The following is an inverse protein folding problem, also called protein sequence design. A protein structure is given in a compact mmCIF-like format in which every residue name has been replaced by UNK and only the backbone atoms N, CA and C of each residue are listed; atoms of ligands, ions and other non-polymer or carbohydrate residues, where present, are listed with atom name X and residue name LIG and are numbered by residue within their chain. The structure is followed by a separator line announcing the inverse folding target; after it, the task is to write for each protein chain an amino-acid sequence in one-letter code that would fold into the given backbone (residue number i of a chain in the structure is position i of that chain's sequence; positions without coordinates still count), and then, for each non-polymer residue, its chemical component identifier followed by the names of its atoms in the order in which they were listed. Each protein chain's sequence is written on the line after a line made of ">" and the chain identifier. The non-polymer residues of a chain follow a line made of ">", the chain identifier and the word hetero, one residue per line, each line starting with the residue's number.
data_IF_214753536929
#
_entry.id   IF_214753536929
#
_cell.length_a   1.000
_cell.length_b   1.000
_cell.length_c   1.000
_cell.angle_alpha   90.00
_cell.angle_beta   90.00
_cell.angle_gamma   90.00
#
_symmetry.space_group_name_H-M   'P 1'
#
loop_
_entity.id
_entity.type
_entity.pdbx_description
1 polymer ?
#
# COMPACT_ATOMS: atom_id res chain seq x y z
N UNK A 1 -15.03 -20.04 10.35
CA UNK A 1 -13.70 -19.44 9.85
C UNK A 1 -14.47 -17.77 9.49
N UNK A 2 -15.90 -17.66 9.40
CA UNK A 2 -16.40 -16.25 9.75
C UNK A 2 -15.75 -15.53 11.30
N UNK A 3 -16.40 -16.94 12.42
CA UNK A 3 -16.47 -16.27 13.56
C UNK A 3 -14.73 -15.87 13.69
N UNK A 4 -14.07 -16.20 12.81
CA UNK A 4 -12.37 -15.76 12.87
C UNK A 4 -12.21 -14.56 12.49
N UNK A 5 -12.57 -14.24 11.18
CA UNK A 5 -12.84 -13.02 10.47
C UNK A 5 -13.38 -11.80 11.49
N UNK A 6 -14.75 -12.18 12.43
CA UNK A 6 -15.65 -11.21 12.56
C UNK A 6 -14.88 -11.09 14.02
N UNK A 7 -14.24 -12.05 14.86
CA UNK A 7 -13.17 -11.51 15.81
C UNK A 7 -11.92 -10.24 15.56
N UNK A 8 -11.39 -10.85 14.58
CA UNK A 8 -10.44 -9.78 13.83
C UNK A 8 -10.66 -8.31 13.10
N UNK A 9 -11.53 -8.27 12.40
CA UNK A 9 -12.48 -7.33 12.39
C UNK A 9 -12.83 -6.43 13.54
N UNK A 10 -13.31 -6.48 14.57
CA UNK A 10 -13.59 -6.39 15.58
C UNK A 10 -12.66 -5.31 16.69
N UNK A 11 -11.67 -6.77 16.44
CA UNK A 11 -9.98 -6.14 17.93
C UNK A 11 -9.89 -4.69 16.35
N UNK A 12 -9.55 -4.81 15.17
CA UNK A 12 -9.22 -3.47 13.80
C UNK A 12 -9.75 -2.55 15.05
N UNK A 13 -11.50 -2.41 14.54
CA UNK A 13 -12.46 -1.63 15.33
C UNK A 13 -12.07 -0.86 16.26
N UNK A 14 -11.63 -1.80 17.45
CA UNK A 14 -11.50 -1.12 18.83
C UNK A 14 -10.33 -0.63 19.20
N UNK A 15 -9.01 -1.21 18.00
CA UNK A 15 -7.86 -0.16 17.87
C UNK A 15 -8.16 1.00 17.28
N UNK A 16 -8.94 1.02 16.00
CA UNK A 16 -8.89 2.28 15.41
C UNK A 16 -9.73 3.45 16.38
N UNK A 17 -11.01 3.37 17.05
CA UNK A 17 -11.27 3.96 18.48
C UNK A 17 -10.23 4.04 19.02
N UNK A 18 -9.57 3.47 19.80
CA UNK A 18 -8.39 3.79 20.99
C UNK A 18 -7.95 4.84 20.18
N UNK A 19 -7.27 5.01 18.46
CA UNK A 19 -6.32 5.60 18.02
C UNK A 19 -7.18 7.26 18.09
N UNK A 20 -8.38 7.10 17.83
CA UNK A 20 -9.32 8.37 17.69
C UNK A 20 -9.55 8.77 19.34
N UNK A 21 -9.99 8.00 20.34
CA UNK A 21 -9.79 8.57 21.40
C UNK A 21 -8.23 9.27 22.38
N UNK A 22 -7.67 8.70 21.39
CA UNK A 22 -5.93 9.08 22.16
C UNK A 22 -5.69 10.71 21.05
N UNK A 23 -6.86 11.60 20.38
CA UNK A 23 -6.49 12.46 19.56
C UNK A 23 -6.23 12.22 18.21
N UNK A 24 -5.11 10.91 18.16
CA UNK A 24 -4.68 10.72 16.66
C UNK A 24 -5.49 10.56 15.58
N UNK A 25 -4.98 11.25 14.25
CA UNK A 25 -5.38 11.19 13.07
C UNK A 25 -5.95 9.77 12.61
N UNK A 26 -6.87 8.77 12.55
CA UNK A 26 -6.69 7.66 11.70
C UNK A 26 -6.82 7.68 10.29
N UNK A 27 -7.13 8.97 10.05
CA UNK A 27 -6.92 9.09 8.06
C UNK A 27 -5.73 8.64 7.88
N UNK A 28 -4.02 8.73 8.47
CA UNK A 28 -3.02 8.20 7.95
C UNK A 28 -2.80 7.07 8.00
N UNK A 29 -3.56 6.24 8.68
CA UNK A 29 -3.88 4.90 8.72
C UNK A 29 -4.66 3.84 8.06
N UNK A 30 -5.55 4.76 7.44
CA UNK A 30 -6.74 3.73 6.68
C UNK A 30 -6.61 3.33 5.36
N UNK A 31 -5.40 4.01 4.33
CA UNK A 31 -4.60 3.85 3.39
C UNK A 31 -3.56 3.72 3.47
N UNK A 32 -2.94 2.89 3.06
CA UNK A 32 -1.78 2.74 2.18
C UNK A 32 -1.43 2.59 0.48
N UNK A 33 -0.51 2.44 0.22
CA UNK A 33 -0.31 2.77 -1.38
C UNK A 33 0.81 1.83 -1.73
N UNK A 34 0.70 1.59 -3.16
CA UNK A 34 1.24 0.44 -3.64
C UNK A 34 1.49 1.07 -5.26
N UNK A 35 2.64 1.28 -5.64
CA UNK A 35 2.96 1.10 -6.48
C UNK A 35 3.66 0.28 -7.60
N UNK A 36 2.48 -0.53 -8.21
CA UNK A 36 3.13 -1.32 -9.05
C UNK A 36 2.89 -0.88 -10.89
N UNK A 37 3.47 -1.75 -11.58
CA UNK A 37 3.40 -1.58 -13.24
C UNK A 37 2.28 -2.10 -13.57
N UNK A 38 1.73 -1.70 -14.48
CA UNK A 38 0.74 -2.28 -15.16
C UNK A 38 0.05 -4.08 -15.47
N UNK A 39 1.43 -4.29 -16.13
CA UNK A 39 1.52 -5.82 -15.85
C UNK A 39 1.75 -6.73 -14.66
N UNK A 40 1.79 -5.79 -13.63
CA UNK A 40 1.80 -6.48 -12.25
C UNK A 40 0.31 -6.31 -11.89
N UNK A 41 -0.53 -5.40 -12.03
CA UNK A 41 -1.88 -5.17 -12.19
C UNK A 41 -2.74 -5.97 -12.59
N UNK A 42 -2.35 -6.31 -13.66
CA UNK A 42 -2.81 -6.96 -14.71
C UNK A 42 -3.36 -8.20 -14.25
N UNK A 43 -2.12 -8.98 -13.65
CA UNK A 43 -1.71 -10.69 -13.01
C UNK A 43 -2.48 -10.50 -11.76
N UNK A 44 -1.87 -9.64 -10.73
CA UNK A 44 -3.01 -9.33 -9.89
C UNK A 44 -4.38 -9.60 -10.23
N UNK A 45 -5.15 -8.67 -11.11
CA UNK A 45 -6.07 -9.20 -11.16
C UNK A 45 -6.90 -10.47 -11.48
N UNK A 46 -6.28 -10.86 -12.51
CA UNK A 46 -6.77 -12.14 -12.68
C UNK A 46 -6.45 -13.26 -11.64
N UNK A 47 -5.33 -13.05 -10.99
CA UNK A 47 -5.04 -14.08 -9.95
C UNK A 47 -6.06 -14.15 -8.65
N UNK A 48 -6.84 -12.63 -8.70
CA UNK A 48 -7.35 -11.97 -7.56
C UNK A 48 -6.32 -11.53 -6.09
N UNK A 49 -5.20 -11.78 -6.20
CA UNK A 49 -4.22 -11.52 -5.31
C UNK A 49 -3.18 -10.90 -6.21
N UNK A 50 -2.70 -9.98 -5.14
CA UNK A 50 -1.31 -9.21 -5.63
C UNK A 50 0.00 -10.11 -4.39
N UNK A 51 0.82 -10.88 -5.26
CA UNK A 51 2.05 -11.65 -4.36
C UNK A 51 3.02 -10.81 -4.00
N UNK A 52 3.09 -10.01 -4.98
CA UNK A 52 4.95 -8.49 -4.86
C UNK A 52 4.94 -9.16 -6.53
N UNK A 53 5.86 -7.63 -5.97
CA UNK A 53 6.95 -7.11 -7.16
C UNK A 53 8.23 -8.53 -6.94
N UNK A 54 8.95 -8.13 -8.22
CA UNK A 54 10.13 -8.84 -7.92
C UNK A 54 10.54 -8.47 -6.23
N UNK A 55 10.83 -7.15 -6.53
CA UNK A 55 11.72 -7.15 -5.13
C UNK A 55 11.22 -6.95 -3.47
N UNK A 56 9.87 -7.53 -4.33
CA UNK A 56 9.02 -7.98 -3.05
C UNK A 56 9.07 -8.78 -2.15
N UNK A 57 9.32 -10.06 -3.71
CA UNK A 57 9.53 -11.47 -3.63
C UNK A 57 10.86 -11.78 -2.89
N UNK A 58 11.87 -11.10 -3.17
CA UNK A 58 13.29 -11.12 -2.43
C UNK A 58 13.58 -10.85 -1.19
N UNK A 59 12.85 -9.33 -0.97
CA UNK A 59 12.55 -9.01 0.30
C UNK A 59 12.13 -9.89 1.49
N UNK A 60 10.93 -10.55 0.92
CA UNK A 60 9.91 -11.44 1.71
C UNK A 60 8.63 -11.03 2.70
N UNK A 61 8.32 -9.42 1.70
CA UNK A 61 7.40 -9.05 2.06
C UNK A 61 7.06 -7.73 1.32
N UNK A 62 5.78 -7.22 0.52
CA UNK A 62 5.17 -6.24 -0.11
C UNK A 62 5.65 -4.97 0.64
N UNK A 63 6.10 -4.14 -0.09
CA UNK A 63 6.42 -2.88 0.09
C UNK A 63 5.35 -2.04 -0.44
N UNK A 64 4.72 -0.97 0.79
CA UNK A 64 4.06 0.32 0.73
C UNK A 64 4.30 1.11 1.00
N UNK A 65 3.35 1.93 0.46
CA UNK A 65 4.09 3.65 1.31
C UNK A 65 2.54 4.44 2.24
N UNK A 66 3.29 5.17 2.87
CA UNK A 66 1.96 6.33 3.50
C UNK A 66 1.96 7.17 2.11
N UNK A 67 0.79 8.12 2.27
CA UNK A 67 0.66 9.27 1.06
C UNK A 67 1.31 10.09 1.15
N UNK A 68 2.05 10.32 1.66
CA UNK A 68 3.05 11.50 1.59
C UNK A 68 4.71 10.86 1.40
N UNK A 69 4.63 9.74 1.21
CA UNK A 69 5.64 9.08 1.12
C UNK A 69 6.24 8.68 -0.74
N UNK A 70 4.47 8.94 -1.24
CA UNK A 70 4.72 8.42 -2.92
C UNK A 70 6.01 9.16 -3.31
N UNK A 71 5.65 10.28 -2.90
CA UNK A 71 6.67 10.97 -4.06
C UNK A 71 8.17 10.63 -3.88
N UNK A 72 8.68 10.17 -3.00
CA UNK A 72 9.60 10.29 -2.35
C UNK A 72 10.37 8.45 -2.95
N UNK A 73 9.44 7.46 -2.74
CA UNK A 73 9.54 6.04 -3.26
C UNK A 73 9.33 6.20 -4.68
N UNK A 74 8.96 6.96 -5.41
CA UNK A 74 8.76 7.18 -6.69
C UNK A 74 10.23 7.25 -7.43
N UNK A 75 10.79 8.63 -6.75
CA UNK A 75 12.20 9.29 -7.02
C UNK A 75 13.05 8.02 -6.67
N UNK A 76 13.16 7.60 -5.33
CA UNK A 76 14.15 6.75 -5.23
C UNK A 76 14.45 5.01 -6.17
N UNK A 77 12.70 4.92 -6.44
CA UNK A 77 13.05 3.07 -7.11
C UNK A 77 12.34 3.48 -8.55
N UNK A 78 12.05 4.60 -8.98
CA UNK A 78 11.62 3.92 -9.92
C UNK A 78 11.54 5.54 -11.20
N UNK A 79 12.79 6.07 -10.88
CA UNK A 79 12.77 6.98 -11.43
C UNK A 79 12.82 6.97 -12.81
N UNK A 80 12.33 7.41 -13.86
CA UNK A 80 12.01 7.16 -15.79
C UNK A 80 11.24 6.13 -15.99
N UNK A 81 10.47 5.80 -14.93
CA UNK A 81 10.17 4.19 -15.31
C UNK A 81 8.52 4.76 -15.97
N UNK A 82 8.09 3.84 -16.78
CA UNK A 82 6.38 4.20 -17.65
C UNK A 82 5.62 3.47 -16.92
N UNK A 83 4.83 3.66 -17.21
CA UNK A 83 3.43 1.87 -16.88
C UNK A 83 3.55 1.92 -15.90
N UNK A 84 3.78 2.78 -15.01
CA UNK A 84 2.84 2.75 -13.17
C UNK A 84 1.57 3.00 -12.87
N UNK A 85 1.24 2.39 -12.14
CA UNK A 85 -0.07 2.47 -11.10
C UNK A 85 0.19 2.45 -9.77
N UNK A 86 -0.41 3.39 -9.27
CA UNK A 86 -0.45 3.45 -8.08
C UNK A 86 -2.10 2.64 -7.71
N UNK A 87 -1.80 1.71 -6.65
CA UNK A 87 -2.68 1.21 -5.49
C UNK A 87 -3.36 1.85 -4.57
N UNK A 88 -4.29 2.18 -4.22
CA UNK A 88 -5.05 2.85 -3.14
C UNK A 88 -5.54 1.61 -1.74
N UNK A 89 -5.20 1.21 -0.95
CA UNK A 89 -5.39 0.03 -0.34
C UNK A 89 -5.86 0.67 0.95
N UNK A 90 -7.11 0.05 1.56
CA UNK A 90 -7.98 -0.25 2.85
C UNK A 90 -6.99 -1.03 4.03
N UNK A 91 -6.78 -0.65 4.78
CA UNK A 91 -5.80 -1.15 6.02
C UNK A 91 -6.67 -2.01 7.07
N UNK A 92 -8.20 -2.11 7.21
CA UNK A 92 -8.83 -2.56 8.28
C UNK A 92 -8.75 -3.84 7.84
N UNK A 93 -8.78 -4.10 6.73
CA UNK A 93 -8.40 -6.09 6.80
C UNK A 93 -7.43 -6.87 6.54
N UNK A 94 -6.41 -6.10 6.71
CA UNK A 94 -4.72 -6.67 6.35
C UNK A 94 -4.74 -6.96 7.85
N UNK A 95 -4.12 -8.09 7.82
CA UNK A 95 -3.51 -8.74 8.51
C UNK A 95 -2.13 -8.86 8.56
N UNK A 96 -1.02 -9.15 9.30
CA UNK A 96 0.47 -9.08 8.74
C UNK A 96 1.18 -8.09 8.05
N UNK A 97 0.52 -7.31 8.57
CA UNK A 97 1.24 -5.32 8.16
C UNK A 97 1.43 -4.90 9.55
N UNK A 98 2.63 -4.55 9.23
CA UNK A 98 3.73 -3.56 9.96
C UNK A 98 4.84 -2.85 9.52
N UNK A 99 4.29 -1.89 9.95
CA UNK A 99 5.16 -0.50 10.27
C UNK A 99 6.85 -0.63 10.57
N UNK A 100 7.53 -0.99 9.54
CA UNK A 100 8.83 -1.06 10.04
C UNK A 100 9.99 0.37 9.67
N UNK A 101 10.81 0.14 10.41
CA UNK A 101 12.12 1.13 9.45
C UNK A 101 12.67 1.70 8.98
N UNK A 102 12.88 2.17 7.90
CA UNK A 102 13.90 1.91 6.77
C UNK A 102 15.37 2.72 6.93
N UNK A 103 16.29 2.25 5.84
CA UNK A 103 17.86 2.73 6.36
C UNK A 103 17.50 4.39 6.37
N UNK A 104 16.63 4.84 5.68
CA UNK A 104 16.45 6.39 5.94
C UNK A 104 15.96 6.73 7.52
N UNK A 105 15.79 5.97 8.50
CA UNK A 105 15.09 6.57 9.22
C UNK A 105 13.50 6.66 9.41
N UNK A 106 12.70 6.32 8.43
CA UNK A 106 11.57 6.47 8.21
C UNK A 106 10.56 5.57 8.30
N UNK A 107 9.28 5.22 8.80
CA UNK A 107 8.70 4.33 8.83
C UNK A 107 8.09 3.48 7.57
N UNK A 108 8.33 2.80 7.20
CA UNK A 108 7.00 2.49 6.05
C UNK A 108 6.17 0.93 6.12
N UNK A 109 4.89 0.70 5.55
CA UNK A 109 4.09 -0.21 5.74
C UNK A 109 4.57 -1.75 4.78
N UNK A 110 5.04 -2.47 5.68
CA UNK A 110 5.00 -3.87 4.91
C UNK A 110 4.50 -4.53 5.08
N UNK A 111 3.79 -5.65 4.26
CA UNK A 111 2.68 -7.15 4.23
C UNK A 111 3.39 -7.99 4.21
N UNK A 112 3.35 -8.77 5.27
CA UNK A 112 4.27 -9.59 5.22
C UNK A 112 2.89 -11.11 4.68
N UNK A 113 1.87 -11.15 3.67
CA UNK A 113 0.72 -11.80 3.51
C UNK A 113 0.95 -11.81 2.12
N UNK A 114 0.50 -12.34 0.91
CA UNK A 114 -0.42 -11.79 0.01
C UNK A 114 -1.75 -10.80 0.08
N UNK A 115 -1.66 -9.84 -0.92
CA UNK A 115 -2.53 -8.79 -0.84
C UNK A 115 -4.08 -8.99 -1.65
N UNK A 116 -4.57 -9.24 -1.13
CA UNK A 116 -6.28 -9.61 -1.28
C UNK A 116 -6.62 -8.48 -2.20
N UNK A 117 -7.08 -8.55 -3.54
CA UNK A 117 -7.45 -7.58 -4.70
C UNK A 117 -9.01 -6.86 -4.08
N UNK A 118 -9.52 -7.42 -3.35
CA UNK A 118 -11.13 -7.03 -3.07
C UNK A 118 -10.40 -5.53 -1.33
N UNK A 119 -9.00 -5.62 -1.46
CA UNK A 119 -8.59 -4.33 -0.40
C UNK A 119 -8.34 -2.90 -0.78
N UNK A 120 -7.80 -3.35 -2.59
CA UNK A 120 -7.44 -2.71 -3.61
C UNK A 120 -8.83 -1.63 -3.62
N UNK A 121 -9.23 -0.17 -3.20
CA UNK A 121 -9.97 0.49 -2.57
C UNK A 121 -10.27 1.58 -4.50
N UNK A 122 -9.26 1.74 -5.06
CA UNK A 122 -8.61 2.75 -6.21
C UNK A 122 -7.24 2.76 -6.75
N UNK A 123 -7.40 2.80 -7.87
CA UNK A 123 -6.12 2.24 -9.02
C UNK A 123 -5.97 4.02 -9.63
N UNK A 124 -5.28 4.24 -9.66
CA UNK A 124 -4.60 5.63 -10.61
C UNK A 124 -2.97 5.48 -11.31
N UNK A 125 -3.66 5.76 -12.74
CA UNK A 125 -2.16 5.88 -13.88
C UNK A 125 -1.30 6.96 -12.79
N UNK A 126 0.31 6.35 -13.18
CA UNK A 126 1.51 7.49 -12.54
C UNK A 126 1.55 8.02 -13.80
N UNK A 127 1.59 9.34 -14.66
CA UNK A 127 2.23 9.75 -15.62
C UNK A 127 3.48 10.30 -15.25
N UNK A 128 4.62 10.08 -16.21
CA UNK A 128 5.80 10.53 -16.28
C UNK A 128 5.81 11.39 -17.37
N UNK A 129 6.21 13.02 -16.55
CA UNK A 129 6.88 13.72 -17.33
C UNK A 129 7.93 14.21 -17.85
N UNK A 130 7.90 14.97 -19.11
CA UNK A 130 9.22 15.16 -19.82
C UNK A 130 10.72 15.16 -19.12
N UNK A 131 10.39 15.58 -17.43
CA UNK A 131 11.70 15.99 -16.90
C UNK A 131 12.11 14.32 -16.17
N UNK A 132 11.68 13.13 -16.41
CA UNK A 132 11.78 12.28 -15.58
C UNK A 132 11.24 12.11 -14.40
N UNK A 133 10.67 12.83 -13.94
CA UNK A 133 9.83 13.06 -12.71
C UNK A 133 8.03 12.44 -12.91
N UNK A 134 7.70 11.61 -11.94
CA UNK A 134 6.36 11.32 -11.93
C UNK A 134 5.11 12.40 -11.43
N UNK A 135 4.54 12.18 -11.90
CA UNK A 135 3.33 13.14 -11.89
C UNK A 135 1.93 12.35 -11.15
N UNK A 136 1.44 12.60 -10.06
CA UNK A 136 0.45 11.77 -9.27
C UNK A 136 -0.82 12.74 -9.81
N UNK A 137 -1.94 12.15 -9.35
CA UNK A 137 -3.20 12.55 -9.85
C UNK A 137 -3.26 13.64 -8.28
N UNK A 138 -4.69 14.22 -8.48
CA UNK A 138 -4.67 15.34 -7.43
C UNK A 138 -5.39 14.87 -6.65
N UNK A 139 -6.33 13.19 -6.89
CA UNK A 139 -7.27 12.99 -6.08
C UNK A 139 -7.31 11.68 -5.48
N UNK A 140 -5.82 11.42 -5.35
CA UNK A 140 -6.06 10.03 -4.58
C UNK A 140 -6.20 10.30 -3.16
#
# INVERSE_FOLDING_TARGET
>A
MKFYEDSQLKKKLNFLKDLIHLGKSIMNFKFIYKICTKKELLEAKNKKQFTGSEKDLKDGYIHFSGEEQISGTLKKFYSNQKNLILLKVATLKLDHLIWEQASDGNMFPHLYSPLDMCNVVDDFEISLGDDGLHILPNNI
#
